data_IF_943675369884
#
_entry.id   IF_943675369884
#
_cell.length_a   1.000
_cell.length_b   1.000
_cell.length_c   1.000
_cell.angle_alpha   90.00
_cell.angle_beta   90.00
_cell.angle_gamma   90.00
#
_symmetry.space_group_name_H-M   'P 1'
#
loop_
_entity.id
_entity.type
_entity.pdbx_description
1 polymer ?
#
# COMPACT_ATOMS: atom_id res chain seq x y z
N UNK A 1 -5.41 -15.57 10.08
CA UNK A 1 -5.51 -13.93 9.93
C UNK A 1 -6.18 -13.12 10.38
N UNK A 2 -5.70 -12.04 10.94
CA UNK A 2 -6.56 -10.96 11.64
C UNK A 2 -6.70 -10.13 10.41
N UNK A 3 -7.76 -9.16 10.95
CA UNK A 3 -8.16 -7.76 10.24
C UNK A 3 -7.00 -6.85 9.78
N UNK A 4 -6.16 -6.87 10.23
CA UNK A 4 -4.10 -6.41 9.87
C UNK A 4 -3.69 -6.86 9.20
N UNK A 5 -3.86 -7.97 8.66
CA UNK A 5 -3.76 -8.81 7.47
C UNK A 5 -3.99 -9.29 6.88
N UNK A 6 -5.30 -9.00 6.55
CA UNK A 6 -6.43 -8.53 5.38
C UNK A 6 -6.23 -7.10 4.80
N UNK A 7 -5.81 -6.14 5.64
CA UNK A 7 -5.99 -5.26 5.09
C UNK A 7 -4.69 -4.68 4.19
N UNK A 8 -3.23 -5.40 5.03
CA UNK A 8 -2.05 -5.27 4.16
C UNK A 8 -2.26 -5.45 3.16
N UNK A 9 -2.49 -7.00 2.80
CA UNK A 9 -2.99 -7.82 2.01
C UNK A 9 -3.12 -7.12 0.68
N UNK A 10 -4.67 -6.45 1.19
CA UNK A 10 -5.55 -5.88 0.35
C UNK A 10 -4.67 -4.55 -0.73
N UNK A 11 -3.98 -3.84 0.79
CA UNK A 11 -3.11 -2.52 0.08
C UNK A 11 -2.19 -3.66 -0.73
N UNK A 12 -1.46 -4.18 -0.52
CA UNK A 12 -0.13 -4.86 -1.60
C UNK A 12 -1.07 -5.30 -2.95
N UNK A 13 -2.12 -5.80 -2.85
CA UNK A 13 -2.48 -6.12 -4.00
C UNK A 13 -2.81 -5.29 -4.72
N UNK A 14 -3.31 -3.95 -3.97
CA UNK A 14 -3.37 -2.55 -5.12
C UNK A 14 -2.17 -2.54 -5.83
N UNK A 15 -1.05 -2.38 -4.50
CA UNK A 15 0.09 -1.88 -5.12
C UNK A 15 0.48 -2.48 -6.22
N UNK A 16 0.51 -3.64 -6.29
CA UNK A 16 0.77 -4.66 -7.29
C UNK A 16 0.21 -4.32 -8.51
N UNK A 17 -0.99 -4.04 -8.67
CA UNK A 17 -2.01 -3.71 -9.58
C UNK A 17 -0.94 -2.27 -10.36
N UNK A 18 -0.75 -1.56 -9.55
CA UNK A 18 -0.57 -0.20 -9.86
C UNK A 18 1.12 -0.22 -10.68
N UNK A 19 1.75 -0.95 -10.17
CA UNK A 19 3.12 -0.80 -10.76
C UNK A 19 3.17 -2.11 -11.97
N UNK A 20 2.04 -2.71 -12.15
CA UNK A 20 1.35 -3.25 -13.61
C UNK A 20 1.43 -2.33 -14.35
N UNK A 21 0.36 -1.69 -14.10
CA UNK A 21 -0.29 -0.31 -14.98
C UNK A 21 1.31 0.29 -15.28
N UNK A 22 1.57 0.72 -14.72
CA UNK A 22 2.64 1.87 -14.71
C UNK A 22 4.03 0.93 -15.58
N UNK A 23 4.30 -0.68 -15.19
CA UNK A 23 4.84 -1.06 -16.00
C UNK A 23 4.49 -1.74 -17.13
N UNK A 24 3.36 -1.41 -17.61
CA UNK A 24 3.14 -2.11 -19.10
C UNK A 24 2.67 -0.30 -19.80
N UNK A 25 2.89 0.70 -19.29
CA UNK A 25 3.20 2.09 -20.49
C UNK A 25 1.78 2.42 -20.43
N UNK A 26 0.92 2.20 -19.99
CA UNK A 26 -0.82 2.71 -19.42
C UNK A 26 -0.95 4.54 -19.01
N UNK A 27 0.36 4.46 -18.44
CA UNK A 27 0.51 5.99 -17.73
C UNK A 27 0.47 6.69 -19.13
N UNK A 28 -0.27 7.93 -19.82
CA UNK A 28 0.27 8.39 -21.32
C UNK A 28 0.99 9.58 -20.83
N UNK A 29 0.87 10.19 -19.43
CA UNK A 29 1.45 11.59 -19.39
C UNK A 29 2.34 11.24 -18.39
N UNK A 30 3.45 12.63 -18.10
CA UNK A 30 3.98 12.07 -16.91
C UNK A 30 3.54 12.70 -15.38
N UNK A 31 2.37 13.43 -15.94
CA UNK A 31 1.39 13.77 -14.73
C UNK A 31 0.43 12.64 -14.42
N UNK A 32 0.43 11.95 -14.97
CA UNK A 32 -0.41 10.59 -14.41
C UNK A 32 0.98 9.60 -13.89
N UNK A 33 2.19 9.83 -14.50
CA UNK A 33 3.08 8.67 -13.93
C UNK A 33 2.96 9.33 -12.58
N UNK A 34 3.24 10.44 -12.17
CA UNK A 34 3.42 11.18 -10.99
C UNK A 34 2.34 10.81 -10.13
N UNK A 35 1.13 11.06 -10.51
CA UNK A 35 -0.22 10.82 -9.32
C UNK A 35 0.06 9.32 -8.72
N UNK A 36 0.00 8.57 -9.94
CA UNK A 36 0.27 7.17 -9.62
C UNK A 36 1.77 6.66 -8.83
N UNK A 37 2.83 7.28 -8.79
CA UNK A 37 3.49 7.12 -7.63
C UNK A 37 3.74 7.97 -6.55
N UNK A 38 2.54 9.02 -6.45
CA UNK A 38 2.33 9.74 -5.46
C UNK A 38 1.15 8.06 -4.29
N UNK A 39 0.18 7.93 -5.51
CA UNK A 39 -0.73 6.79 -4.78
C UNK A 39 -0.18 5.51 -4.03
N UNK A 40 0.95 5.19 -4.75
CA UNK A 40 1.63 4.27 -4.69
C UNK A 40 2.14 4.58 -3.17
N UNK A 41 2.95 5.14 -2.91
CA UNK A 41 3.55 6.19 -1.97
C UNK A 41 2.70 6.42 -0.53
N UNK A 42 1.52 6.64 -0.67
CA UNK A 42 0.50 7.10 0.26
C UNK A 42 0.15 5.68 0.74
N UNK A 43 -0.02 4.62 -0.21
CA UNK A 43 -0.66 2.84 -0.03
C UNK A 43 0.30 2.85 0.98
N UNK A 44 1.69 2.88 0.99
CA UNK A 44 2.65 1.83 1.57
C UNK A 44 3.18 2.76 2.55
N UNK A 45 2.83 3.96 3.03
CA UNK A 45 2.91 4.51 4.18
C UNK A 45 1.48 4.25 4.79
N UNK A 46 0.63 4.27 4.20
CA UNK A 46 -1.11 3.28 5.21
C UNK A 46 -0.27 1.73 5.62
N UNK A 47 0.19 1.76 5.13
CA UNK A 47 0.55 0.46 5.40
C UNK A 47 1.31 0.34 6.38
N UNK A 48 2.50 0.82 6.43
CA UNK A 48 3.37 1.22 7.69
C UNK A 48 2.99 1.12 8.93
N UNK A 49 2.01 1.96 8.69
CA UNK A 49 0.86 2.35 9.91
C UNK A 49 -0.09 1.66 10.42
N UNK A 50 -0.61 0.56 9.87
CA UNK A 50 -0.85 -0.71 9.99
C UNK A 50 -0.16 -1.49 10.40
N UNK A 51 0.57 -2.08 9.84
CA UNK A 51 1.92 -2.51 10.86
C UNK A 51 2.09 -2.36 12.30
N UNK A 52 2.66 -1.10 12.47
CA UNK A 52 2.62 -0.54 13.64
C UNK A 52 1.46 -0.15 14.68
N UNK A 53 0.37 -0.10 14.04
CA UNK A 53 -0.74 -0.34 14.86
C UNK A 53 -0.90 -2.24 15.26
N UNK A 54 -0.80 -2.66 14.33
CA UNK A 54 -0.99 -4.34 14.56
C UNK A 54 -0.13 -4.97 15.59
N UNK A 55 1.27 -4.40 15.44
CA UNK A 55 2.71 -4.13 16.75
C UNK A 55 2.21 -4.16 18.07
N UNK A 56 1.77 -2.80 18.14
CA UNK A 56 1.77 -2.32 19.62
C UNK A 56 0.17 -2.87 20.31
N UNK A 57 -0.66 -3.21 19.39
CA UNK A 57 -1.90 -4.43 19.78
C UNK A 57 -1.17 -5.52 20.71
N UNK A 58 -0.72 -5.95 19.51
CA UNK A 58 -0.28 -7.43 20.01
C UNK A 58 1.01 -7.26 21.37
N UNK A 59 1.75 -5.94 22.02
CA UNK A 59 2.54 -6.08 23.00
C UNK A 59 1.56 -4.98 23.92
N UNK A 60 0.55 -4.73 23.67
CA UNK A 60 -0.31 -4.18 24.69
C UNK A 60 -0.71 -4.39 25.76
N UNK A 61 -0.49 -5.60 26.07
CA UNK A 61 -0.62 -6.55 27.48
C UNK A 61 1.02 -6.40 28.50
N UNK A 62 1.70 -5.60 27.94
CA UNK A 62 3.09 -6.37 28.77
C UNK A 62 2.86 -4.91 29.49
#
# INVERSE_FOLDING_TARGET
MDMYDVLVKEIDDKVKQLFEYVGTGKADTFEEYKRLCGEIKGLLTARGYILDLKNRMEHSDE
#
